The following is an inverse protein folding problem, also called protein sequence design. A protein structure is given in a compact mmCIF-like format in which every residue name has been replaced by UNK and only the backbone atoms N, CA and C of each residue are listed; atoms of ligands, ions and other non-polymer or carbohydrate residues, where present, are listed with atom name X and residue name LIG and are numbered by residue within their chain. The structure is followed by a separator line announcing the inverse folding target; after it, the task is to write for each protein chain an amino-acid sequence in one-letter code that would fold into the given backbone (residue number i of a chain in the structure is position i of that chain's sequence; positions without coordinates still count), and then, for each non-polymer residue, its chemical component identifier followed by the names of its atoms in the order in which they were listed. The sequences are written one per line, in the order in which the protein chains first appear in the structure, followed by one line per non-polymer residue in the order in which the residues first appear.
data_IF_760772244402
#
_entry.id   IF_760772244402
#
_cell.length_a   1.000
_cell.length_b   1.000
_cell.length_c   1.000
_cell.angle_alpha   90.00
_cell.angle_beta   90.00
_cell.angle_gamma   90.00
#
_symmetry.space_group_name_H-M   'P 1'
#
loop_
_entity.id
_entity.type
_entity.pdbx_description
1 polymer ?
#
# COMPACT_ATOMS: atom_id res chain seq x y z
N UNK A 1 14.03 8.04 1.06
CA UNK A 1 12.59 8.08 1.14
C UNK A 1 12.27 6.46 0.67
N UNK A 2 13.08 5.48 0.43
CA UNK A 2 12.71 4.03 -0.08
C UNK A 2 12.51 3.32 0.83
N UNK A 3 12.08 3.89 2.37
CA UNK A 3 11.40 2.93 3.22
C UNK A 3 10.35 1.91 3.49
N UNK A 4 8.97 2.87 2.80
CA UNK A 4 7.55 2.43 2.77
C UNK A 4 7.70 1.60 1.94
N UNK A 5 8.47 1.66 0.64
CA UNK A 5 7.91 1.40 -1.02
C UNK A 5 8.71 -0.12 -0.71
N UNK A 6 9.72 -0.46 0.09
CA UNK A 6 10.32 -2.21 -0.30
C UNK A 6 9.66 -2.63 0.94
N UNK A 7 8.77 -2.37 1.74
CA UNK A 7 7.88 -3.16 3.13
C UNK A 7 6.33 -3.26 1.88
N UNK A 8 6.59 -2.31 1.97
CA UNK A 8 4.75 -2.45 0.54
C UNK A 8 5.04 -3.54 -0.81
N UNK A 9 5.85 -3.34 -1.24
CA UNK A 9 6.17 -4.17 -2.44
C UNK A 9 6.14 -5.87 -1.66
N UNK A 10 6.80 -5.68 -0.83
CA UNK A 10 7.26 -7.31 0.05
C UNK A 10 6.26 -7.59 0.32
N UNK A 11 5.54 -6.96 0.91
CA UNK A 11 3.83 -7.52 1.30
C UNK A 11 3.22 -7.87 0.21
N UNK A 12 3.14 -7.12 -0.64
CA UNK A 12 1.87 -6.87 -1.85
C UNK A 12 2.54 -8.23 -2.54
N UNK A 13 3.54 -8.71 -2.79
CA UNK A 13 4.42 -9.79 -3.32
C UNK A 13 3.91 -11.33 -2.64
N UNK A 14 4.21 -10.73 -1.30
CA UNK A 14 4.38 -12.54 0.09
C UNK A 14 2.57 -12.86 -0.26
N UNK A 15 2.08 -11.42 -0.15
CA UNK A 15 0.45 -11.49 0.09
C UNK A 15 -1.09 -12.23 -0.47
N UNK A 16 -0.44 -11.32 -2.21
CA UNK A 16 -1.24 -11.20 -3.52
C UNK A 16 -0.52 -11.85 -4.44
N UNK A 17 0.58 -11.68 -4.16
CA UNK A 17 1.23 -12.66 -5.76
C UNK A 17 1.35 -14.09 -5.22
N UNK A 18 1.33 -14.42 -3.94
CA UNK A 18 1.96 -15.94 -4.02
C UNK A 18 3.57 -15.71 -3.54
N UNK A 19 4.37 -14.76 -3.10
CA UNK A 19 5.71 -14.49 -3.65
C UNK A 19 6.56 -14.69 -5.05
N UNK A 20 5.41 -14.57 -6.46
CA UNK A 20 5.70 -14.32 -7.38
C UNK A 20 5.97 -13.26 -8.03
N UNK A 21 7.54 -13.33 -7.87
CA UNK A 21 8.52 -11.69 -8.14
C UNK A 21 8.84 -11.61 -9.91
N UNK A 22 7.97 -12.64 -10.44
CA UNK A 22 8.52 -12.24 -11.83
C UNK A 22 6.72 -11.48 -12.43
N UNK A 23 6.67 -11.14 -11.48
CA UNK A 23 5.38 -9.61 -11.69
C UNK A 23 5.80 -8.32 -11.72
N UNK A 24 6.74 -8.05 -13.39
CA UNK A 24 7.51 -6.59 -12.48
C UNK A 24 6.20 -5.58 -12.39
N UNK A 25 6.09 -4.83 -11.41
CA UNK A 25 5.51 -3.82 -11.39
C UNK A 25 5.96 -2.51 -11.17
N UNK A 26 5.72 -1.56 -11.46
CA UNK A 26 6.46 0.54 -10.86
C UNK A 26 5.72 0.43 -9.58
N UNK A 27 6.21 1.25 -9.30
CA UNK A 27 5.96 1.89 -7.75
C UNK A 27 5.16 2.96 -8.12
N UNK A 28 4.63 3.53 -9.21
CA UNK A 28 3.84 4.10 -10.26
C UNK A 28 2.04 3.71 -10.25
N UNK A 29 2.50 2.40 -10.69
CA UNK A 29 1.34 1.35 -11.23
C UNK A 29 -0.12 1.62 -10.40
N UNK A 30 -1.08 1.59 -11.19
CA UNK A 30 -2.26 1.30 -10.32
C UNK A 30 -2.13 -0.69 -9.86
N UNK A 31 -2.62 -0.79 -8.65
CA UNK A 31 -2.00 -2.00 -8.11
C UNK A 31 -4.13 -2.94 -8.55
N UNK A 32 -4.52 -1.72 -8.35
CA UNK A 32 -6.13 -2.19 -8.43
C UNK A 32 -6.39 -2.40 -10.07
N UNK A 33 -5.89 -1.71 -11.17
CA UNK A 33 -5.92 -2.10 -12.68
C UNK A 33 -5.19 -3.21 -12.91
N UNK A 34 -4.12 -3.52 -12.42
CA UNK A 34 -3.37 -4.55 -12.94
C UNK A 34 -3.54 -5.87 -12.21
N UNK A 35 -4.74 -5.78 -11.91
CA UNK A 35 -5.72 -7.08 -11.07
C UNK A 35 -4.02 -7.67 -9.74
N UNK A 36 -3.46 -6.98 -9.37
CA UNK A 36 -2.68 -7.37 -8.48
C UNK A 36 -3.03 -7.25 -6.71
N UNK A 37 -3.75 -6.27 -6.64
CA UNK A 37 -5.29 -6.07 -5.65
C UNK A 37 -6.28 -5.86 -5.87
N UNK A 38 -7.12 -6.67 -5.16
CA UNK A 38 -8.78 -6.67 -4.97
C UNK A 38 -9.55 -5.75 -4.01
N UNK A 39 -10.69 -5.26 -4.23
CA UNK A 39 -11.05 -4.75 -3.10
C UNK A 39 -10.78 -5.19 -1.59
N UNK A 40 -11.01 -6.54 -1.46
CA UNK A 40 -10.81 -7.35 -0.16
C UNK A 40 -9.29 -6.73 0.51
N UNK A 41 -7.99 -6.95 -0.47
CA UNK A 41 -7.04 -6.74 -0.64
C UNK A 41 -6.73 -5.39 -0.03
N UNK A 42 -7.20 -4.60 -0.43
CA UNK A 42 -7.29 -3.23 -0.06
C UNK A 42 -7.48 -3.35 1.31
N UNK A 43 -8.53 -3.56 1.96
CA UNK A 43 -8.43 -3.23 3.44
C UNK A 43 -7.23 -4.34 4.47
N UNK A 44 -6.78 -5.54 3.89
CA UNK A 44 -5.61 -6.22 4.49
C UNK A 44 -4.70 -5.35 4.37
N UNK A 45 -4.30 -4.77 3.15
CA UNK A 45 -3.62 -3.08 3.23
C UNK A 45 -3.49 -2.21 4.37
N UNK A 46 -4.76 -1.92 4.21
CA UNK A 46 -5.29 -0.80 5.51
C UNK A 46 -4.78 -1.10 7.30
N UNK A 47 -4.94 -2.59 6.71
CA UNK A 47 -4.41 -3.08 8.66
C UNK A 47 -3.34 -3.51 8.61
N UNK A 48 -2.51 -3.60 7.56
CA UNK A 48 -1.21 -3.81 7.53
C UNK A 48 -0.26 -2.64 7.88
N UNK A 49 -0.85 -1.35 7.12
CA UNK A 49 -0.66 -0.01 7.06
C UNK A 49 -0.67 0.19 8.70
N UNK A 50 -1.77 0.47 9.22
CA UNK A 50 -2.40 0.80 10.72
C UNK A 50 -1.31 0.57 11.49
N UNK A 51 -0.80 -1.50 11.44
CA UNK A 51 0.16 -2.39 12.50
C UNK A 51 1.18 -1.51 12.44
N UNK A 52 1.37 -1.61 11.13
CA UNK A 52 2.74 -1.49 11.10
C UNK A 52 3.63 -0.11 11.24
N UNK A 53 3.16 1.17 11.15
CA UNK A 53 3.15 2.41 10.94
C UNK A 53 2.79 3.33 12.48
N UNK A 54 1.85 2.29 12.78
CA UNK A 54 0.98 3.28 13.96
C UNK A 54 -0.19 4.04 13.83
N UNK A 55 -0.39 3.87 12.61
CA UNK A 55 -1.04 5.59 11.73
C UNK A 55 -2.77 4.58 11.94
N UNK A 56 -3.73 6.00 11.73
CA UNK A 56 -4.89 5.87 11.63
C UNK A 56 -5.48 6.00 10.47
N UNK A 57 -5.90 5.54 9.25
CA UNK A 57 -6.64 5.28 8.37
C UNK A 57 -8.61 5.48 8.36
N UNK A 58 -8.89 6.65 7.90
CA UNK A 58 -10.51 6.67 8.05
C UNK A 58 -10.72 5.92 7.35
N UNK A 59 -12.01 5.24 6.75
CA UNK A 59 -13.04 5.26 6.19
C UNK A 59 -12.88 5.99 4.59
N UNK A 60 -12.93 7.24 4.84
CA UNK A 60 -13.27 8.39 4.06
C UNK A 60 -11.80 8.51 2.96
N UNK A 61 -10.62 8.14 3.34
CA UNK A 61 -9.53 7.91 3.20
C UNK A 61 -8.67 6.59 2.28
N UNK A 62 -9.80 5.77 2.56
CA UNK A 62 -9.91 4.52 1.87
C UNK A 62 -10.32 5.25 0.09
N UNK A 63 -9.29 5.31 -0.43
CA UNK A 63 -9.75 5.71 -1.60
C UNK A 63 -8.75 5.15 -2.58
N UNK A 64 -9.22 5.04 -4.24
CA UNK A 64 -7.98 4.42 -5.29
C UNK A 64 -6.63 5.68 -5.40
N UNK A 65 -7.05 6.75 -4.91
CA UNK A 65 -5.93 8.17 -5.16
C UNK A 65 -5.19 7.90 -3.69
N UNK A 66 -5.37 7.35 -2.75
CA UNK A 66 -4.64 6.99 -1.91
C UNK A 66 -3.62 5.94 -1.67
N UNK A 67 -4.50 5.00 -2.15
CA UNK A 67 -4.22 3.26 -2.11
C UNK A 67 -3.99 2.36 -3.06
N UNK A 68 -3.69 2.65 -4.47
CA UNK A 68 -4.13 2.56 -5.58
C UNK A 68 -2.31 1.58 -5.70
N UNK A 69 -1.46 3.12 -5.95
CA UNK A 69 -0.19 2.30 -5.89
C UNK A 69 1.11 2.34 -4.94
N UNK A 70 1.69 1.95 -4.94
CA UNK A 70 3.27 2.01 -4.08
C UNK A 70 3.28 3.44 -3.59
N UNK A 71 4.05 4.07 -4.27
CA UNK A 71 4.33 5.72 -4.22
C UNK A 71 2.94 6.24 -3.52
N UNK A 72 1.69 6.40 -4.10
CA UNK A 72 0.90 6.97 -3.37
C UNK A 72 0.53 6.19 -2.10
N UNK A 73 0.72 5.24 -1.35
CA UNK A 73 0.54 4.68 -0.15
C UNK A 73 1.74 5.26 0.48
N UNK A 74 2.61 5.26 -0.03
CA UNK A 74 3.98 5.82 0.63
C UNK A 74 4.10 6.90 1.05
N UNK A 75 3.73 7.88 -0.13
CA UNK A 75 3.71 9.37 0.19
C UNK A 75 2.18 9.96 1.29
N UNK A 76 1.12 8.78 1.36
CA UNK A 76 -0.06 8.56 2.39
C UNK A 76 0.26 8.75 3.82
N UNK A 77 1.41 7.64 3.71
CA UNK A 77 2.01 7.25 5.10
C UNK A 77 2.58 8.08 5.73
N UNK A 78 3.46 8.49 4.48
CA UNK A 78 4.75 9.52 5.23
C UNK A 78 3.61 10.41 5.61
N UNK A 79 2.82 11.34 4.98
CA UNK A 79 1.62 12.37 5.24
C UNK A 79 1.15 11.94 6.65
N UNK A 80 0.78 10.92 7.11
CA UNK A 80 -0.45 10.56 8.45
C UNK A 80 1.12 10.72 9.70
N UNK A 81 2.17 9.88 9.59
CA UNK A 81 3.72 10.21 9.99
C UNK A 81 3.85 11.75 10.26
N UNK A 82 3.47 12.40 9.49
CA UNK A 82 3.81 13.87 9.99
C UNK A 82 2.96 14.89 10.35
N UNK A 83 1.62 14.41 10.30
CA UNK A 83 0.87 15.31 11.10
C UNK A 83 0.46 14.62 12.64
N UNK A 84 0.91 13.56 12.91
CA UNK A 84 1.37 13.22 14.41
C UNK A 84 2.05 13.21 15.45
N UNK A 85 3.31 14.05 14.66
CA UNK A 85 4.24 14.82 15.04
C UNK A 85 3.64 16.19 15.70
#
# INVERSE_FOLDING_TARGET
MERFEHQLRKFIVENFLFGDEAMPFSDEDSLLDRGLIDSTGVLELVAFLQQNFAITIADDEIVPDNLDSILGISDFVEQKLQARA
#
